data_IF_067693566695
#
_entry.id   IF_067693566695
#
_cell.length_a   1.000
_cell.length_b   1.000
_cell.length_c   1.000
_cell.angle_alpha   90.00
_cell.angle_beta   90.00
_cell.angle_gamma   90.00
#
_symmetry.space_group_name_H-M   'P 1'
#
loop_
_entity.id
_entity.type
_entity.pdbx_description
1 polymer ?
#
# COMPACT_ATOMS: atom_id res chain seq x y z
N UNK A 1 -12.42 -17.98 -19.60
CA UNK A 1 -12.45 -16.71 -19.43
C UNK A 1 -11.44 -16.52 -17.83
N UNK A 2 -10.78 -15.60 -18.62
CA UNK A 2 -9.39 -14.99 -18.28
C UNK A 2 -9.91 -13.64 -16.69
N UNK A 3 -9.35 -14.10 -15.61
CA UNK A 3 -9.06 -12.66 -14.89
C UNK A 3 -7.81 -12.10 -15.35
N UNK A 4 -8.14 -10.11 -15.36
CA UNK A 4 -6.66 -9.95 -15.69
C UNK A 4 -5.99 -9.28 -14.82
N UNK A 5 -4.49 -9.36 -15.35
CA UNK A 5 -3.40 -8.69 -14.12
C UNK A 5 -3.64 -8.26 -13.31
N UNK A 6 -5.02 -6.85 -13.47
CA UNK A 6 -5.18 -6.08 -12.60
C UNK A 6 -6.22 -6.55 -11.94
N UNK A 7 -6.57 -7.92 -12.07
CA UNK A 7 -7.87 -8.23 -10.38
C UNK A 7 -7.03 -8.06 -9.39
N UNK A 8 -6.04 -8.78 -9.08
CA UNK A 8 -5.34 -8.89 -8.20
C UNK A 8 -3.84 -7.71 -7.79
N UNK A 9 -3.81 -6.72 -7.33
CA UNK A 9 -2.65 -6.37 -7.09
C UNK A 9 -2.25 -5.76 -5.69
N UNK A 10 -0.93 -5.94 -5.42
CA UNK A 10 -0.88 -6.12 -4.08
C UNK A 10 0.96 -5.07 -4.00
N UNK A 11 0.53 -4.37 -3.12
CA UNK A 11 1.79 -3.21 -2.23
C UNK A 11 2.06 -3.88 -1.23
N UNK A 12 3.85 -3.83 -1.86
CA UNK A 12 4.70 -4.11 -0.85
C UNK A 12 5.44 -2.95 -0.30
N UNK A 13 5.37 -2.50 0.77
CA UNK A 13 5.78 -1.50 1.79
C UNK A 13 6.72 -1.70 2.42
N UNK A 14 7.94 -1.31 1.96
CA UNK A 14 9.51 -1.68 2.87
C UNK A 14 9.11 -0.41 4.27
N UNK A 15 9.39 -1.16 5.37
CA UNK A 15 8.97 -0.44 6.73
C UNK A 15 9.94 -0.44 7.34
N UNK A 16 11.56 -0.65 7.16
CA UNK A 16 12.85 -0.58 7.31
C UNK A 16 13.18 0.45 7.39
N UNK A 17 14.41 0.52 8.80
CA UNK A 17 14.57 2.00 8.83
C UNK A 17 15.03 3.23 8.29
N UNK A 18 15.79 2.54 6.76
CA UNK A 18 15.83 3.87 5.97
C UNK A 18 14.86 4.61 4.99
N UNK A 19 13.68 4.04 5.58
CA UNK A 19 11.97 4.59 5.13
C UNK A 19 11.84 5.80 5.76
N UNK A 20 12.77 5.91 7.10
CA UNK A 20 12.70 6.78 7.85
C UNK A 20 12.79 8.34 7.39
N UNK A 21 13.41 7.97 6.40
CA UNK A 21 14.73 9.26 5.77
C UNK A 21 13.90 10.25 5.20
N UNK A 22 14.55 11.10 5.43
CA UNK A 22 13.81 12.17 4.80
C UNK A 22 13.34 12.29 2.88
N UNK A 23 12.61 12.67 2.41
CA UNK A 23 12.25 12.91 1.31
C UNK A 23 13.47 14.16 0.39
N UNK A 24 13.55 14.85 1.08
CA UNK A 24 14.83 15.89 1.10
C UNK A 24 13.33 17.26 0.29
N UNK A 25 12.66 16.88 0.22
CA UNK A 25 11.51 17.70 -0.72
C UNK A 25 10.93 18.83 0.45
N UNK A 26 11.24 20.26 0.60
CA UNK A 26 10.53 20.91 1.23
C UNK A 26 9.28 21.50 0.95
N UNK A 27 8.50 21.15 1.85
CA UNK A 27 7.11 21.99 2.62
C UNK A 27 6.97 22.81 3.21
N UNK A 28 6.39 24.13 2.46
CA UNK A 28 6.00 24.78 3.49
C UNK A 28 4.69 25.17 4.09
N UNK A 29 4.19 24.55 4.94
CA UNK A 29 3.14 24.71 5.52
C UNK A 29 2.73 25.81 6.34
N UNK A 30 3.76 26.83 6.74
CA UNK A 30 3.29 28.46 7.39
C UNK A 30 3.04 29.36 6.66
N UNK A 31 1.58 29.24 6.18
CA UNK A 31 1.01 30.09 5.41
C UNK A 31 0.36 31.50 6.14
N UNK A 32 1.29 32.44 5.64
CA UNK A 32 0.72 33.75 6.66
C UNK A 32 -0.27 34.45 5.02
N UNK A 33 -1.44 34.46 5.42
CA UNK A 33 -2.31 35.33 4.41
C UNK A 33 -2.79 36.44 4.46
N UNK A 34 -2.50 36.86 5.92
CA UNK A 34 -2.70 38.39 6.04
C UNK A 34 -1.39 39.19 6.35
N UNK A 35 -0.72 40.33 5.48
CA UNK A 35 0.14 41.55 5.43
C UNK A 35 1.15 41.24 7.15
N UNK A 36 2.08 41.01 6.85
CA UNK A 36 3.08 41.01 7.40
C UNK A 36 3.00 41.94 8.74
N UNK A 37 2.78 41.88 10.00
CA UNK A 37 3.13 42.29 11.13
C UNK A 37 4.57 42.48 11.40
N UNK A 38 5.63 43.33 11.15
CA UNK A 38 6.64 43.09 11.69
C UNK A 38 6.95 42.73 12.84
N UNK A 39 8.13 41.72 12.75
CA UNK A 39 8.73 40.75 14.05
C UNK A 39 8.25 39.48 14.14
N UNK A 40 7.28 38.55 13.35
CA UNK A 40 7.26 37.44 12.97
C UNK A 40 7.76 36.68 12.15
N UNK A 41 8.58 35.33 13.18
CA UNK A 41 9.68 34.75 12.50
C UNK A 41 9.52 33.31 11.82
N UNK A 42 9.37 33.39 10.12
CA UNK A 42 8.35 31.81 9.76
C UNK A 42 8.60 30.78 10.41
N UNK A 43 7.87 29.68 10.44
CA UNK A 43 8.25 28.25 11.27
C UNK A 43 9.20 27.89 9.99
N UNK A 44 10.31 26.62 10.29
CA UNK A 44 10.81 26.35 9.40
C UNK A 44 10.45 24.92 8.69
N UNK A 45 10.35 24.73 7.02
CA UNK A 45 9.72 24.21 6.55
C UNK A 45 10.46 22.92 6.55
N UNK A 46 9.24 21.73 6.66
CA UNK A 46 9.37 20.15 6.98
C UNK A 46 8.98 19.44 5.52
N UNK A 47 10.11 18.22 6.06
CA UNK A 47 10.23 17.23 4.82
C UNK A 47 9.44 16.02 4.99
N UNK A 48 8.69 15.41 4.19
CA UNK A 48 8.01 13.67 4.34
C UNK A 48 8.90 12.98 4.91
N UNK A 49 9.00 11.43 5.13
CA UNK A 49 9.86 10.56 5.14
C UNK A 49 9.54 9.69 3.61
N UNK A 50 10.34 8.82 3.48
CA UNK A 50 9.98 7.77 2.41
C UNK A 50 9.01 7.01 2.54
N UNK A 51 8.57 6.75 4.02
CA UNK A 51 7.76 5.95 4.23
C UNK A 51 6.11 6.74 3.77
N UNK A 52 6.44 7.71 4.63
CA UNK A 52 4.93 8.77 4.28
C UNK A 52 4.84 8.92 3.26
N UNK A 53 5.39 9.28 2.07
CA UNK A 53 5.68 9.56 0.43
C UNK A 53 5.27 8.09 0.05
N UNK A 54 5.57 6.99 0.37
CA UNK A 54 4.97 5.76 0.24
C UNK A 54 3.75 5.32 -0.08
N UNK A 55 3.63 5.26 1.38
CA UNK A 55 2.24 5.67 1.82
C UNK A 55 1.30 6.54 1.04
N UNK A 56 1.38 7.60 0.67
CA UNK A 56 0.70 8.37 0.18
C UNK A 56 0.02 7.89 -1.39
N UNK A 57 1.56 8.09 -2.16
CA UNK A 57 1.11 7.06 -3.08
C UNK A 57 0.47 6.00 -3.57
N UNK A 58 0.80 4.97 -2.28
CA UNK A 58 -0.22 3.93 -2.25
C UNK A 58 -1.60 3.66 -1.93
N UNK A 59 -1.67 5.24 -1.38
CA UNK A 59 -3.54 5.66 -0.94
C UNK A 59 -4.00 6.06 -2.16
N UNK A 60 -3.56 7.70 -2.26
CA UNK A 60 -4.18 7.74 -3.96
C UNK A 60 -4.36 6.62 -4.73
N UNK A 61 -3.55 6.09 -5.33
CA UNK A 61 -3.41 4.97 -6.63
C UNK A 61 -4.81 4.59 -5.98
N UNK A 62 -5.22 3.55 -4.50
CA UNK A 62 -6.44 2.76 -4.56
C UNK A 62 -7.69 3.97 -4.37
N UNK A 63 -7.76 4.92 -4.05
CA UNK A 63 -8.75 6.01 -4.07
C UNK A 63 -9.07 6.01 -5.58
N UNK A 64 -8.12 6.29 -6.44
CA UNK A 64 -8.49 6.52 -8.05
C UNK A 64 -9.34 5.21 -8.32
N UNK A 65 -8.55 4.28 -8.65
CA UNK A 65 -8.49 3.03 -8.63
C UNK A 65 -10.22 2.43 -8.20
N UNK A 66 -10.79 2.75 -6.77
CA UNK A 66 -12.17 2.06 -6.10
C UNK A 66 -13.00 3.28 -7.15
N UNK A 67 -12.68 4.83 -6.91
CA UNK A 67 -13.81 5.77 -7.45
C UNK A 67 -13.97 5.03 -9.14
N UNK A 68 -13.20 4.51 -9.69
CA UNK A 68 -13.42 3.67 -11.28
C UNK A 68 -13.94 2.64 -11.32
N UNK A 69 -13.56 1.97 -10.48
CA UNK A 69 -13.80 0.82 -10.58
C UNK A 69 -14.23 0.40 -9.19
N UNK A 70 -15.00 0.18 -8.25
CA UNK A 70 -15.97 -0.02 -7.47
C UNK A 70 -15.76 -1.40 -6.83
N UNK A 71 -15.66 -2.22 -8.06
CA UNK A 71 -15.48 -3.88 -7.41
C UNK A 71 -14.87 -4.83 -8.31
N UNK A 72 -14.57 -5.72 -8.29
CA UNK A 72 -13.00 -6.63 -8.90
C UNK A 72 -11.87 -6.11 -9.13
N UNK A 73 -11.57 -4.87 -8.53
CA UNK A 73 -10.09 -4.78 -8.78
C UNK A 73 -9.87 -4.80 -7.11
N UNK A 74 -9.42 -5.78 -6.72
CA UNK A 74 -8.70 -6.05 -5.29
C UNK A 74 -7.28 -5.83 -5.29
N UNK A 75 -7.44 -4.62 -4.15
CA UNK A 75 -5.58 -4.30 -3.81
C UNK A 75 -5.73 -4.41 -2.17
N UNK A 76 -4.56 -5.81 -2.20
CA UNK A 76 -3.58 -5.85 -0.68
C UNK A 76 -2.43 -5.72 -0.47
N UNK A 77 -2.35 -4.77 0.95
CA UNK A 77 -1.28 -4.21 1.27
C UNK A 77 -0.57 -5.55 2.44
N UNK A 78 1.11 -5.34 1.91
CA UNK A 78 1.88 -6.02 2.92
C UNK A 78 3.05 -4.78 3.05
N UNK A 79 2.97 -5.07 4.59
CA UNK A 79 4.33 -4.12 5.27
C UNK A 79 5.25 -5.09 5.14
N UNK A 80 6.74 -4.48 5.56
CA UNK A 80 7.78 -5.76 5.48
C UNK A 80 8.85 -4.83 6.44
N UNK A 81 9.15 -5.50 7.35
CA UNK A 81 10.46 -5.25 7.94
C UNK A 81 11.39 -6.56 8.11
N UNK A 82 11.41 -6.89 9.59
CA UNK A 82 11.71 -8.20 10.46
C UNK A 82 10.66 -9.05 9.76
N UNK A 83 9.48 -8.68 9.29
CA UNK A 83 8.67 -9.82 9.32
C UNK A 83 7.23 -9.18 8.03
N UNK A 84 6.56 -9.95 8.01
CA UNK A 84 5.62 -9.64 6.78
C UNK A 84 4.33 -9.51 7.64
N UNK A 85 3.70 -8.22 7.62
CA UNK A 85 2.18 -8.29 8.20
C UNK A 85 1.55 -7.87 6.83
N UNK A 86 0.00 -8.14 6.97
CA UNK A 86 -0.94 -8.19 6.13
C UNK A 86 -1.80 -7.51 6.51
N UNK A 87 -2.25 -6.17 5.75
CA UNK A 87 -3.23 -5.44 6.34
C UNK A 87 -4.68 -5.61 6.03
N UNK A 88 -4.78 -6.29 4.68
CA UNK A 88 -5.88 -6.88 4.20
C UNK A 88 -6.13 -7.53 3.65
N UNK A 89 -7.29 -8.31 3.17
CA UNK A 89 -7.75 -9.48 2.70
C UNK A 89 -8.10 -9.46 0.72
N UNK A 90 -8.29 -10.44 0.25
CA UNK A 90 -9.06 -10.34 -0.98
C UNK A 90 -10.04 -10.17 -0.91
N UNK A 91 -11.02 -9.96 0.53
CA UNK A 91 -12.50 -9.60 0.68
C UNK A 91 -12.93 -8.23 0.09
N UNK A 92 -13.50 -7.72 -0.36
CA UNK A 92 -14.98 -6.80 -1.14
C UNK A 92 -15.05 -5.74 -0.11
N UNK A 93 -15.20 -6.33 0.91
CA UNK A 93 -16.19 -5.38 2.60
C UNK A 93 -14.43 -4.65 2.83
N UNK A 94 -13.26 -5.08 2.51
CA UNK A 94 -11.96 -4.45 3.43
C UNK A 94 -11.47 -3.87 1.86
N UNK A 95 -12.21 -3.18 1.34
CA UNK A 95 -11.45 -2.74 -0.88
C UNK A 95 -11.86 -1.15 0.27
N UNK A 96 -11.04 -0.63 0.98
CA UNK A 96 -12.18 0.73 1.28
C UNK A 96 -10.54 1.50 2.12
N UNK A 97 -10.49 2.89 1.96
CA UNK A 97 -9.72 3.74 2.52
C UNK A 97 -9.79 3.74 3.89
N UNK A 98 -10.76 4.04 4.70
CA UNK A 98 -11.10 4.00 5.61
C UNK A 98 -10.31 2.65 6.84
N UNK A 99 -10.49 1.38 5.96
CA UNK A 99 -9.66 0.32 6.83
C UNK A 99 -8.49 0.35 6.44
N UNK A 100 -7.75 0.94 5.12
CA UNK A 100 -6.59 1.01 5.05
C UNK A 100 -5.63 1.79 5.94
N UNK A 101 -6.52 3.09 5.96
CA UNK A 101 -5.93 3.90 6.73
C UNK A 101 -5.83 3.65 8.02
N UNK A 102 -6.97 2.94 8.43
CA UNK A 102 -6.79 2.41 10.40
C UNK A 102 -5.58 1.83 10.16
N UNK A 103 -5.33 0.73 9.48
CA UNK A 103 -4.33 -0.21 9.38
C UNK A 103 -2.94 0.55 9.31
N UNK A 104 -2.44 1.17 8.37
CA UNK A 104 -1.22 1.91 8.66
C UNK A 104 -0.99 2.96 9.66
N UNK A 105 -2.10 3.25 10.02
CA UNK A 105 -1.89 4.31 11.05
C UNK A 105 -1.33 3.70 12.28
N UNK A 106 -2.40 1.99 13.01
CA UNK A 106 -1.61 0.76 13.80
C UNK A 106 0.00 0.94 13.44
N UNK A 107 0.43 0.60 12.20
CA UNK A 107 1.66 0.31 11.64
C UNK A 107 2.48 1.62 12.14
N UNK A 108 2.26 2.51 11.83
CA UNK A 108 3.13 3.69 12.16
C UNK A 108 4.52 3.88 11.05
N UNK A 109 5.19 4.85 11.63
CA UNK A 109 6.24 5.20 11.18
C UNK A 109 7.17 4.16 11.45
N UNK A 110 8.19 3.70 10.47
CA UNK A 110 9.35 2.88 10.72
C UNK A 110 10.27 3.47 11.68
N UNK A 111 10.93 2.28 12.59
CA UNK A 111 11.53 2.35 14.08
C UNK A 111 12.90 3.09 13.36
N UNK A 112 13.08 4.00 14.23
CA UNK A 112 14.52 4.63 14.40
C UNK A 112 15.93 3.75 14.42
N UNK A 113 15.59 2.49 14.99
CA UNK A 113 16.38 1.72 15.77
C UNK A 113 17.20 0.85 14.29
N UNK A 114 17.86 0.40 13.71
CA UNK A 114 18.39 -0.44 12.69
C UNK A 114 18.46 -1.63 12.98
N UNK A 115 17.71 -2.73 12.73
CA UNK A 115 17.60 -4.10 13.01
C UNK A 115 18.17 -4.77 11.90
N UNK A 116 19.32 -5.46 11.57
CA UNK A 116 19.65 -5.72 10.82
C UNK A 116 19.39 -6.84 9.76
N UNK A 117 17.79 -7.45 10.50
CA UNK A 117 16.89 -8.30 9.92
C UNK A 117 15.85 -7.70 9.15
N UNK A 118 15.31 -6.34 8.74
CA UNK A 118 15.11 -5.68 8.15
C UNK A 118 14.96 -6.04 6.63
N UNK A 119 14.16 -6.17 5.95
CA UNK A 119 14.13 -6.72 4.79
C UNK A 119 12.93 -6.89 3.86
N UNK A 120 12.98 -5.98 3.18
CA UNK A 120 11.59 -6.13 1.79
C UNK A 120 11.40 -7.66 1.51
N UNK A 121 12.30 -8.63 1.75
CA UNK A 121 12.01 -9.69 1.03
C UNK A 121 11.09 -10.75 1.52
N UNK A 122 10.73 -10.31 2.75
CA UNK A 122 9.83 -10.98 3.11
C UNK A 122 8.19 -11.01 2.97
N UNK A 123 8.17 -8.87 2.77
CA UNK A 123 6.64 -8.65 2.40
C UNK A 123 6.66 -9.02 0.50
N UNK A 124 7.60 -9.62 0.33
CA UNK A 124 7.80 -10.32 -1.25
C UNK A 124 7.53 -11.31 -1.24
N UNK A 125 7.80 -12.50 -0.93
CA UNK A 125 7.78 -13.51 -0.41
C UNK A 125 5.80 -13.84 0.19
N UNK A 126 5.78 -13.09 1.10
CA UNK A 126 4.20 -13.13 1.35
C UNK A 126 3.21 -12.69 0.66
N UNK A 127 3.64 -11.61 -0.33
CA UNK A 127 2.85 -11.29 -1.48
C UNK A 127 2.69 -11.89 -2.69
N UNK A 128 4.09 -13.07 -2.82
CA UNK A 128 3.83 -13.97 -3.62
C UNK A 128 2.72 -15.12 -3.23
N UNK A 129 2.65 -15.74 -1.82
CA UNK A 129 1.91 -16.79 -0.98
C UNK A 129 0.08 -16.31 -1.27
N UNK A 130 -0.39 -14.21 -1.24
CA UNK A 130 -0.83 -14.22 -1.19
C UNK A 130 -1.54 -13.86 -2.81
N UNK A 131 -0.77 -14.01 -3.78
CA UNK A 131 -1.62 -14.33 -4.95
C UNK A 131 -1.97 -15.74 -5.03
N UNK A 132 -1.73 -16.65 -4.38
CA UNK A 132 -1.80 -17.90 -4.66
C UNK A 132 -3.25 -17.96 -4.10
N UNK A 133 -3.83 -17.29 -2.88
CA UNK A 133 -5.13 -17.55 -2.92
C UNK A 133 -6.39 -16.94 -3.37
N UNK A 134 -7.32 -17.37 -2.94
CA UNK A 134 -8.67 -17.44 -3.99
C UNK A 134 -9.61 -16.37 -3.37
N UNK A 135 -9.61 -15.38 -4.83
CA UNK A 135 -10.63 -14.28 -4.07
C UNK A 135 -12.26 -15.18 -4.43
N UNK A 136 -12.87 -14.23 -3.40
CA UNK A 136 -14.50 -14.44 -3.59
C UNK A 136 -14.62 -15.18 -5.00
N UNK A 137 -14.88 -13.57 -5.92
CA UNK A 137 -15.09 -13.93 -7.08
C UNK A 137 -14.26 -14.84 -8.25
N UNK A 138 -13.70 -15.31 -7.87
CA UNK A 138 -12.52 -16.68 -8.69
C UNK A 138 -13.39 -17.55 -7.79
N UNK A 139 -13.65 -17.80 -6.46
CA UNK A 139 -14.45 -19.00 -5.91
C UNK A 139 -15.48 -19.59 -6.64
N UNK A 140 -16.70 -17.89 -6.77
CA UNK A 140 -17.61 -18.27 -7.13
C UNK A 140 -17.56 -18.87 -8.51
N UNK A 141 -16.59 -18.19 -9.28
CA UNK A 141 -16.50 -18.71 -10.43
C UNK A 141 -16.39 -20.28 -10.95
N UNK A 142 -15.61 -20.65 -10.11
CA UNK A 142 -15.26 -21.91 -10.03
C UNK A 142 -15.90 -22.94 -9.43
N UNK A 143 -16.77 -22.57 -8.58
CA UNK A 143 -17.89 -23.22 -8.33
C UNK A 143 -19.00 -23.34 -9.39
N UNK A 144 -19.37 -22.55 -9.38
CA UNK A 144 -20.63 -22.28 -10.64
C UNK A 144 -20.67 -23.61 -11.76
N UNK A 145 -21.61 -24.58 -11.49
CA UNK A 145 -21.90 -25.69 -11.98
C UNK A 145 -22.20 -25.54 -13.26
N UNK A 146 -21.85 -24.21 -14.43
CA UNK A 146 -22.25 -24.30 -16.02
C UNK A 146 -21.04 -24.87 -16.52
N UNK A 147 -21.22 -25.53 -17.73
CA UNK A 147 -20.86 -26.54 -18.25
C UNK A 147 -19.18 -25.75 -18.68
N UNK A 148 -19.18 -24.55 -18.72
CA UNK A 148 -18.14 -23.73 -18.68
C UNK A 148 -17.03 -24.03 -17.54
N UNK A 149 -17.32 -24.82 -17.16
CA UNK A 149 -16.02 -24.93 -15.88
C UNK A 149 -14.23 -25.30 -16.04
N UNK A 150 -13.90 -24.26 -16.83
CA UNK A 150 -12.82 -24.21 -17.78
C UNK A 150 -12.02 -23.07 -16.14
N UNK A 151 -10.41 -23.84 -16.89
CA UNK A 151 -9.49 -22.99 -16.13
C UNK A 151 -9.64 -21.62 -15.61
N UNK A 152 -9.52 -21.06 -14.30
CA UNK A 152 -9.63 -19.94 -13.91
C UNK A 152 -8.11 -19.55 -13.85
N UNK A 153 -7.85 -19.12 -14.52
CA UNK A 153 -6.51 -18.48 -14.26
C UNK A 153 -6.16 -17.39 -13.35
N UNK A 154 -5.51 -17.44 -12.55
CA UNK A 154 -5.05 -16.86 -11.69
C UNK A 154 -3.53 -15.99 -11.72
N UNK A 155 -4.07 -14.24 -11.96
CA UNK A 155 -2.75 -13.86 -12.48
C UNK A 155 -3.49 -12.33 -11.51
N UNK A 156 -1.96 -11.90 -11.85
CA UNK A 156 -1.86 -10.58 -10.25
C UNK A 156 -0.60 -9.69 -10.56
N UNK A 157 -0.03 -8.55 -9.68
CA UNK A 157 0.63 -7.81 -9.92
C UNK A 157 1.33 -7.42 -8.31
N UNK A 158 2.29 -7.25 -8.15
CA UNK A 158 2.97 -7.03 -7.51
C UNK A 158 3.49 -5.30 -7.49
N UNK A 159 3.35 -4.59 -6.71
CA UNK A 159 4.08 -3.15 -6.68
C UNK A 159 4.98 -3.03 -5.42
N UNK A 160 6.00 -2.82 -5.61
CA UNK A 160 6.65 -3.02 -4.51
C UNK A 160 7.47 -1.26 -4.09
N UNK A 161 7.27 -0.72 -3.25
CA UNK A 161 8.33 0.26 -2.92
C UNK A 161 9.39 -0.03 -1.67
N UNK A 162 10.59 -0.06 -2.18
CA UNK A 162 11.81 -0.12 -1.55
C UNK A 162 12.86 1.25 -1.57
N UNK A 163 13.76 0.87 -1.05
CA UNK A 163 15.25 1.46 -1.53
C UNK A 163 15.98 0.76 -1.75
N UNK A 164 17.33 0.14 -3.15
CA UNK A 164 18.01 -0.37 -3.14
C UNK A 164 19.02 0.40 -3.09
N UNK A 165 20.23 -0.29 -2.22
CA UNK A 165 21.49 -0.40 -2.39
C UNK A 165 22.19 -0.65 -3.64
#
# INVERSE_FOLDING_TARGET
MTFPVSHKTIFVLDHGPNFLGSCHQNMEFDIFTKTRQPGIIPLAPLSKSLWTCSVEAAIEYCRIVWDIFPTEKLIRFIVSDTTSLTLNSWSQEQQNLTHLMAALAQVGPPPNIGNKDCNVMHGLNAAIEALCECSEIQHEKRTSMTESAGKVVNRGRIICFTNVK
#
